data_IF_165434695767
#
_entry.id   IF_165434695767
#
_cell.length_a   1.000
_cell.length_b   1.000
_cell.length_c   1.000
_cell.angle_alpha   90.00
_cell.angle_beta   90.00
_cell.angle_gamma   90.00
#
_symmetry.space_group_name_H-M   'P 1'
#
loop_
_entity.id
_entity.type
_entity.pdbx_description
1 polymer ?
#
# COMPACT_ATOMS: atom_id res chain seq x y z
N UNK A 1 66.67 20.21 -38.47
CA UNK A 1 66.88 19.67 -39.12
C UNK A 1 67.44 17.82 -38.58
N UNK A 2 66.31 17.24 -38.69
CA UNK A 2 65.64 16.31 -39.55
C UNK A 2 64.52 15.87 -39.71
N UNK A 3 63.25 15.44 -40.14
CA UNK A 3 62.18 14.66 -40.38
C UNK A 3 62.61 13.32 -40.52
N UNK A 4 62.19 12.45 -40.26
CA UNK A 4 62.23 10.96 -40.91
C UNK A 4 60.55 10.07 -40.97
N UNK A 5 59.83 10.29 -41.42
CA UNK A 5 58.72 9.86 -42.62
C UNK A 5 58.58 8.07 -42.23
N UNK A 6 58.07 6.95 -41.81
CA UNK A 6 56.58 6.77 -41.88
C UNK A 6 56.16 5.63 -42.48
N UNK A 7 54.87 5.20 -42.79
CA UNK A 7 54.22 3.91 -42.87
C UNK A 7 52.84 3.70 -42.85
N UNK A 8 51.95 4.05 -43.55
CA UNK A 8 50.92 3.44 -43.92
C UNK A 8 50.52 2.20 -43.50
N UNK A 9 48.90 2.36 -42.23
CA UNK A 9 48.29 0.80 -42.41
C UNK A 9 47.06 1.25 -42.75
N UNK A 10 46.52 1.33 -43.47
CA UNK A 10 44.90 1.23 -44.36
C UNK A 10 43.90 0.02 -43.48
N UNK A 11 43.08 0.52 -42.83
CA UNK A 11 42.13 -0.55 -42.28
C UNK A 11 40.99 -0.13 -42.86
N UNK A 12 40.07 -0.71 -44.04
CA UNK A 12 39.14 -0.51 -44.58
C UNK A 12 37.79 -1.51 -43.87
N UNK A 13 36.27 -1.37 -43.99
CA UNK A 13 35.71 -1.47 -42.52
C UNK A 13 34.26 -2.19 -42.70
N UNK A 14 33.37 -2.38 -41.95
CA UNK A 14 32.67 -2.59 -41.50
C UNK A 14 31.75 -3.99 -42.40
N UNK A 15 31.72 -5.23 -41.37
CA UNK A 15 30.69 -5.92 -41.81
C UNK A 15 29.72 -6.51 -40.76
N UNK A 16 28.30 -5.75 -40.50
CA UNK A 16 27.37 -6.10 -40.41
C UNK A 16 26.55 -7.28 -40.28
N UNK A 17 26.76 -8.79 -39.53
CA UNK A 17 26.23 -9.57 -39.97
C UNK A 17 24.66 -9.72 -38.97
N UNK A 18 23.94 -9.86 -39.80
CA UNK A 18 22.16 -10.02 -39.41
C UNK A 18 21.82 -11.39 -39.14
N UNK A 19 21.73 -12.12 -37.73
CA UNK A 19 21.47 -12.91 -37.83
C UNK A 19 19.78 -13.03 -38.20
N UNK A 20 19.19 -13.98 -39.11
CA UNK A 20 17.61 -14.03 -38.78
C UNK A 20 16.80 -14.82 -37.58
N UNK A 21 16.36 -14.17 -36.70
CA UNK A 21 15.54 -14.98 -35.83
C UNK A 21 14.46 -15.08 -36.50
N UNK A 22 14.03 -16.70 -36.37
CA UNK A 22 13.12 -17.57 -36.60
C UNK A 22 12.13 -17.16 -36.06
N UNK A 23 10.49 -16.79 -36.73
CA UNK A 23 9.22 -16.26 -36.20
C UNK A 23 8.99 -17.63 -36.08
N UNK A 24 8.55 -18.06 -34.47
CA UNK A 24 7.94 -19.12 -34.35
C UNK A 24 6.43 -18.65 -33.32
N UNK A 25 5.61 -18.25 -34.22
CA UNK A 25 4.33 -17.83 -34.08
C UNK A 25 3.49 -18.97 -32.73
N UNK A 26 3.44 -19.03 -31.62
CA UNK A 26 2.79 -19.93 -31.05
C UNK A 26 1.33 -19.61 -30.33
N UNK A 27 0.49 -20.39 -31.02
CA UNK A 27 -1.02 -20.35 -30.75
C UNK A 27 -1.25 -20.05 -29.30
N UNK A 28 -2.54 -19.49 -28.83
CA UNK A 28 -3.29 -19.30 -27.73
C UNK A 28 -4.13 -20.46 -28.14
N UNK A 29 -3.59 -21.74 -27.16
CA UNK A 29 -4.73 -22.63 -27.08
C UNK A 29 -4.85 -22.88 -25.34
N UNK A 30 -6.33 -22.43 -24.85
CA UNK A 30 -6.68 -22.81 -23.79
C UNK A 30 -6.88 -24.52 -23.77
N UNK A 31 -6.37 -25.35 -22.78
CA UNK A 31 -7.58 -26.30 -22.25
C UNK A 31 -8.13 -26.05 -21.47
N UNK A 32 -9.66 -26.21 -21.80
CA UNK A 32 -10.73 -26.26 -20.84
C UNK A 32 -10.44 -27.46 -19.76
N UNK A 33 -10.06 -27.05 -18.74
CA UNK A 33 -10.39 -28.29 -17.76
C UNK A 33 -11.42 -28.14 -17.02
N UNK A 34 -12.61 -28.94 -17.41
CA UNK A 34 -13.66 -29.12 -16.08
C UNK A 34 -13.80 -30.05 -15.69
N UNK A 35 -12.60 -29.68 -14.37
CA UNK A 35 -12.84 -30.79 -13.22
C UNK A 35 -14.42 -30.89 -12.43
N UNK A 36 -14.56 -31.72 -12.58
CA UNK A 36 -16.18 -32.07 -12.43
C UNK A 36 -15.84 -31.94 -10.32
N UNK A 37 -16.45 -31.31 -9.84
CA UNK A 37 -16.50 -31.65 -8.38
C UNK A 37 -17.62 -32.17 -7.72
N UNK A 38 -17.11 -33.51 -7.28
CA UNK A 38 -17.30 -34.05 -6.85
C UNK A 38 -18.50 -33.99 -5.50
N UNK A 39 -19.47 -32.99 -5.74
CA UNK A 39 -20.84 -33.36 -4.63
C UNK A 39 -21.05 -34.44 -3.84
N UNK A 40 -20.69 -34.53 -2.84
CA UNK A 40 -21.25 -35.81 -1.79
C UNK A 40 -22.37 -34.79 -1.54
N UNK A 41 -23.15 -35.93 -0.94
CA UNK A 41 -24.50 -35.28 -0.57
C UNK A 41 -24.58 -35.15 0.53
N UNK A 42 -25.74 -34.14 1.14
CA UNK A 42 -25.72 -34.07 2.54
C UNK A 42 -26.71 -35.15 3.24
N UNK A 43 -25.70 -35.22 4.73
CA UNK A 43 -26.48 -36.05 5.45
C UNK A 43 -27.16 -34.91 6.56
N UNK A 44 -28.48 -34.95 7.08
CA UNK A 44 -28.80 -34.37 8.20
C UNK A 44 -28.83 -35.20 9.16
N UNK A 45 -27.89 -35.28 10.37
CA UNK A 45 -28.39 -35.38 11.41
C UNK A 45 -28.48 -34.50 12.93
N UNK A 46 -29.52 -34.56 13.00
CA UNK A 46 -30.16 -33.54 14.09
C UNK A 46 -30.00 -34.36 15.30
N UNK A 47 -29.47 -33.08 15.91
CA UNK A 47 -29.32 -33.51 17.54
C UNK A 47 -29.40 -31.73 18.47
N UNK A 48 -30.84 -31.83 18.77
CA UNK A 48 -31.26 -30.78 20.09
C UNK A 48 -30.49 -31.35 21.43
N UNK A 49 -30.11 -30.24 21.86
CA UNK A 49 -30.86 -29.75 23.05
C UNK A 49 -30.08 -28.61 24.31
N UNK A 50 -30.45 -27.85 24.13
CA UNK A 50 -30.11 -26.88 25.32
C UNK A 50 -29.04 -26.58 25.97
N UNK A 51 -28.97 -25.30 25.27
CA UNK A 51 -28.79 -23.71 26.55
C UNK A 51 -29.54 -23.04 26.67
N UNK A 52 -30.53 -22.43 27.70
CA UNK A 52 -31.18 -21.48 28.23
C UNK A 52 -29.95 -20.63 28.38
N UNK A 53 -30.34 -19.40 28.39
CA UNK A 53 -29.18 -18.21 28.40
C UNK A 53 -30.19 -16.63 28.19
N UNK A 54 -30.97 -16.69 28.77
CA UNK A 54 -32.25 -15.26 28.81
C UNK A 54 -30.68 -14.28 28.43
N UNK A 55 -30.38 -13.14 27.75
CA UNK A 55 -29.72 -12.10 28.11
C UNK A 55 -31.59 -11.20 27.52
N UNK A 56 -31.56 -10.66 28.71
CA UNK A 56 -32.78 -9.81 28.44
C UNK A 56 -31.79 -8.18 27.42
N UNK A 57 -33.05 -7.82 26.72
CA UNK A 57 -32.77 -6.83 25.88
C UNK A 57 -32.71 -6.12 27.23
N UNK A 58 -32.01 -5.06 27.21
CA UNK A 58 -31.92 -3.45 27.22
C UNK A 58 -31.91 -2.69 26.14
N UNK A 59 -32.69 -2.03 25.66
CA UNK A 59 -32.78 -1.21 24.83
C UNK A 59 -32.42 0.21 25.23
N UNK A 60 -30.49 0.70 25.33
CA UNK A 60 -30.04 1.78 25.72
C UNK A 60 -30.47 2.47 23.99
N UNK A 61 -31.75 3.44 24.51
CA UNK A 61 -31.96 4.52 23.51
C UNK A 61 -31.11 5.42 23.39
N UNK A 62 -29.45 4.94 23.09
CA UNK A 62 -28.40 6.72 23.40
C UNK A 62 -29.20 7.51 22.05
N UNK A 63 -29.85 8.30 22.54
CA UNK A 63 -30.15 9.15 22.07
C UNK A 63 -28.70 10.32 20.84
N UNK A 64 -28.57 9.59 19.99
CA UNK A 64 -27.29 10.46 18.90
C UNK A 64 -27.85 11.65 19.44
N UNK A 65 -27.24 12.39 20.39
CA UNK A 65 -27.60 14.11 20.58
C UNK A 65 -26.43 14.53 19.51
N UNK A 66 -26.70 14.46 17.65
CA UNK A 66 -26.35 15.49 17.04
C UNK A 66 -25.90 16.75 17.41
N UNK A 67 -25.56 16.95 18.31
CA UNK A 67 -25.18 18.61 18.66
C UNK A 67 -24.39 19.18 17.84
N UNK A 68 -24.97 20.45 16.59
CA UNK A 68 -23.72 20.87 16.11
C UNK A 68 -22.79 21.61 16.39
N UNK A 69 -21.76 20.68 16.47
CA UNK A 69 -20.41 21.24 16.87
C UNK A 69 -19.04 20.93 15.71
N UNK A 70 -18.49 21.89 14.62
CA UNK A 70 -18.31 22.14 14.02
C UNK A 70 -17.75 20.99 13.27
N UNK A 71 -18.13 20.54 12.11
CA UNK A 71 -18.12 19.06 11.84
C UNK A 71 -16.72 18.50 11.68
N UNK A 72 -16.06 17.96 12.66
CA UNK A 72 -14.67 17.43 13.07
C UNK A 72 -15.06 15.75 12.30
N UNK A 73 -13.92 15.41 11.74
CA UNK A 73 -13.93 14.17 11.15
C UNK A 73 -12.71 13.38 11.60
N UNK A 74 -13.24 12.28 12.11
CA UNK A 74 -12.70 11.26 13.17
C UNK A 74 -11.42 10.29 12.44
N UNK A 75 -10.51 10.57 12.02
CA UNK A 75 -9.21 9.87 11.88
C UNK A 75 -8.23 9.06 12.42
N UNK A 76 -8.51 7.08 11.52
CA UNK A 76 -7.56 6.54 12.65
C UNK A 76 -6.37 6.12 11.38
N UNK A 77 -4.87 6.53 12.40
CA UNK A 77 -3.60 6.31 11.73
C UNK A 77 -2.91 5.06 12.33
N UNK A 78 -2.08 4.53 11.45
CA UNK A 78 -1.09 3.73 11.84
C UNK A 78 0.34 4.62 11.55
N UNK A 79 1.46 4.37 11.92
CA UNK A 79 2.60 5.26 12.06
C UNK A 79 3.86 4.43 12.54
N UNK A 80 5.06 4.17 11.33
CA UNK A 80 6.49 3.65 11.53
C UNK A 80 7.15 4.58 11.07
N UNK A 81 8.45 3.75 10.71
CA UNK A 81 9.97 4.44 10.41
C UNK A 81 9.16 4.10 8.32
N UNK A 82 9.64 5.19 7.37
CA UNK A 82 9.40 4.67 6.09
C UNK A 82 10.85 3.69 5.52
N UNK A 83 11.74 3.14 6.18
CA UNK A 83 12.08 2.41 5.85
C UNK A 83 11.58 1.15 5.85
N UNK A 84 10.89 1.28 7.13
CA UNK A 84 9.94 -0.18 7.64
C UNK A 84 8.81 -0.35 6.43
N UNK A 85 7.75 0.59 6.52
CA UNK A 85 6.70 0.42 6.08
C UNK A 85 6.63 0.50 4.34
N UNK A 86 7.86 0.98 4.28
CA UNK A 86 7.60 0.96 2.22
C UNK A 86 9.09 0.26 1.91
N UNK A 87 9.63 -0.25 2.45
CA UNK A 87 11.29 -0.80 1.90
C UNK A 87 10.87 -2.58 2.57
N UNK A 88 11.10 -2.28 3.80
CA UNK A 88 10.98 -4.01 4.43
C UNK A 88 9.53 -4.36 4.55
N UNK A 89 8.83 -3.98 4.96
CA UNK A 89 7.17 -4.93 4.83
C UNK A 89 6.59 -4.82 3.62
N UNK A 90 7.30 -6.09 3.14
CA UNK A 90 6.55 -6.06 1.59
C UNK A 90 4.82 -6.50 1.92
N UNK A 91 4.69 -7.18 2.45
CA UNK A 91 3.14 -7.78 2.38
C UNK A 91 2.01 -6.40 2.78
N UNK A 92 2.51 -4.90 3.22
CA UNK A 92 1.94 -4.06 3.41
C UNK A 92 1.75 -3.06 1.87
N UNK A 93 2.56 -3.61 1.03
CA UNK A 93 1.84 -2.89 -0.57
C UNK A 93 0.95 -3.82 -1.04
N UNK A 94 1.51 -5.20 -0.92
CA UNK A 94 0.02 -6.20 -1.53
C UNK A 94 -1.51 -5.60 -1.10
N UNK A 95 -1.55 -5.31 0.15
CA UNK A 95 -2.74 -5.12 1.06
C UNK A 95 -3.56 -3.78 0.74
N UNK A 96 -2.41 -2.91 0.65
CA UNK A 96 -2.90 -1.81 -0.29
C UNK A 96 -3.68 -1.96 -2.00
N UNK A 97 -2.53 -2.37 -2.26
CA UNK A 97 -2.93 -2.68 -4.20
C UNK A 97 -4.42 -3.41 -3.81
N UNK A 98 -4.00 -4.72 -3.36
CA UNK A 98 -5.41 -5.25 -3.38
C UNK A 98 -6.46 -4.53 -2.67
N UNK A 99 -6.84 -3.50 -1.39
CA UNK A 99 -7.59 -3.08 -1.12
C UNK A 99 -7.73 -1.87 -2.20
N UNK A 100 -7.10 -1.23 -3.01
CA UNK A 100 -7.49 -0.17 -4.00
C UNK A 100 -8.30 -0.88 -5.02
N UNK A 101 -7.66 -2.04 -5.49
CA UNK A 101 -8.39 -2.60 -6.90
C UNK A 101 -9.86 -3.12 -5.92
N UNK A 102 -10.27 -3.72 -4.70
CA UNK A 102 -11.35 -4.14 -4.18
C UNK A 102 -12.01 -2.85 -4.69
N UNK A 103 -11.84 -1.57 -4.20
CA UNK A 103 -12.82 -0.44 -4.14
C UNK A 103 -12.85 -0.05 -5.23
N UNK A 104 -12.14 -0.12 -6.24
CA UNK A 104 -12.75 0.14 -8.04
C UNK A 104 -13.31 -0.89 -8.32
N UNK A 105 -13.22 -2.03 -7.81
CA UNK A 105 -14.25 -3.50 -8.01
C UNK A 105 -15.74 -3.10 -7.90
N UNK A 106 -16.18 -2.53 -6.21
CA UNK A 106 -16.87 -2.57 -5.75
C UNK A 106 -17.49 -0.50 -5.61
N UNK A 107 -16.84 0.26 -6.28
CA UNK A 107 -17.45 1.55 -6.46
C UNK A 107 -16.95 1.93 -5.21
N UNK A 108 -16.44 2.40 -4.83
CA UNK A 108 -16.37 2.42 -3.40
C UNK A 108 -15.51 3.60 -3.42
N UNK A 109 -15.47 4.88 -2.65
CA UNK A 109 -15.01 5.95 -2.44
C UNK A 109 -13.88 5.60 -1.53
N UNK A 110 -12.51 6.11 -2.05
CA UNK A 110 -11.41 5.62 -1.39
C UNK A 110 -11.40 6.58 -0.06
N UNK A 111 -11.22 5.87 1.31
CA UNK A 111 -10.99 6.32 3.06
C UNK A 111 -10.00 6.12 3.51
N UNK A 112 -8.73 5.78 2.71
CA UNK A 112 -7.31 5.89 2.92
C UNK A 112 -6.42 6.40 2.23
N UNK A 113 -5.36 7.06 2.89
CA UNK A 113 -3.85 7.43 2.32
C UNK A 113 -2.62 6.98 3.01
N UNK A 114 -1.38 7.42 2.67
CA UNK A 114 0.12 7.41 2.44
C UNK A 114 0.44 9.06 2.78
N UNK A 115 1.00 9.15 4.05
CA UNK A 115 1.35 10.45 4.22
C UNK A 115 2.54 10.36 4.50
N UNK A 116 3.77 10.63 3.82
CA UNK A 116 5.18 10.83 4.74
C UNK A 116 5.22 11.91 5.32
N UNK A 117 6.07 12.39 6.82
CA UNK A 117 6.13 13.09 7.43
C UNK A 117 5.42 13.64 7.77
N UNK A 118 4.01 13.39 8.51
CA UNK A 118 2.99 13.64 8.36
C UNK A 118 2.55 14.94 9.69
N UNK A 119 2.35 16.49 9.72
CA UNK A 119 2.52 17.11 10.26
C UNK A 119 1.60 17.00 11.84
N UNK A 120 0.43 16.24 11.64
CA UNK A 120 -0.45 16.41 12.75
C UNK A 120 0.10 14.87 14.28
N UNK A 121 1.51 14.33 13.33
CA UNK A 121 2.71 13.75 14.65
C UNK A 121 3.11 14.71 15.79
N UNK A 122 3.41 16.20 15.23
CA UNK A 122 3.68 17.14 16.32
C UNK A 122 2.38 16.99 17.96
N UNK A 123 1.45 16.53 17.77
CA UNK A 123 0.18 16.69 18.26
C UNK A 123 0.75 15.79 19.53
N UNK A 124 1.52 14.21 19.34
CA UNK A 124 1.57 13.08 19.71
C UNK A 124 2.98 12.78 20.18
N UNK A 125 3.55 13.55 21.13
CA UNK A 125 5.27 13.63 21.56
C UNK A 125 5.24 12.21 22.35
N UNK A 126 4.21 11.36 22.28
CA UNK A 126 4.52 9.93 23.40
C UNK A 126 4.98 9.16 21.95
N UNK A 127 4.84 9.29 20.80
CA UNK A 127 4.68 8.57 19.59
C UNK A 127 5.90 8.97 18.96
N UNK A 128 6.63 10.46 18.49
CA UNK A 128 7.35 10.87 17.92
C UNK A 128 8.83 10.24 19.05
N UNK A 129 8.78 10.21 20.04
CA UNK A 129 10.05 10.19 21.12
C UNK A 129 10.58 7.94 20.25
N UNK A 130 9.65 7.30 19.89
CA UNK A 130 9.30 6.16 19.49
C UNK A 130 9.95 6.26 18.20
N UNK A 131 9.37 6.75 17.38
CA UNK A 131 9.32 6.78 15.78
C UNK A 131 11.18 7.12 15.51
N UNK A 132 11.62 6.42 14.78
CA UNK A 132 12.81 6.99 14.09
C UNK A 132 11.97 7.70 12.54
N UNK A 133 12.87 8.98 12.34
CA UNK A 133 12.83 9.53 11.14
C UNK A 133 13.55 8.89 9.93
N UNK A 134 12.48 9.38 9.03
CA UNK A 134 11.36 9.74 7.95
C UNK A 134 10.31 8.51 8.50
N UNK A 135 9.18 9.55 8.77
CA UNK A 135 8.49 8.41 9.73
C UNK A 135 7.03 8.40 8.42
N UNK A 136 6.69 7.07 8.26
CA UNK A 136 4.91 7.43 7.31
C UNK A 136 4.16 6.77 7.97
N UNK A 137 2.94 7.31 7.79
CA UNK A 137 1.94 7.39 8.35
C UNK A 137 0.68 6.59 7.26
N UNK A 138 -0.48 5.68 7.41
CA UNK A 138 -1.17 4.80 6.52
C UNK A 138 -2.53 6.01 7.81
N UNK A 139 -3.02 6.87 6.65
CA UNK A 139 -4.37 7.23 7.55
C UNK A 139 -5.82 7.25 6.70
N UNK A 140 -6.52 6.91 7.83
CA UNK A 140 -7.90 6.27 7.25
C UNK A 140 -9.04 6.78 7.96
N UNK A 141 -10.22 6.84 8.03
CA UNK A 141 -11.53 7.13 8.27
C UNK A 141 -12.20 5.72 8.98
N UNK A 142 -11.79 4.72 8.56
CA UNK A 142 -11.92 3.30 8.86
C UNK A 142 -11.26 2.86 10.18
N UNK A 143 -11.42 2.87 11.17
CA UNK A 143 -10.97 2.30 12.67
C UNK A 143 -10.83 0.79 12.50
N UNK A 144 -11.77 0.05 11.91
CA UNK A 144 -11.62 -1.27 12.31
C UNK A 144 -10.26 -1.67 11.06
N UNK A 145 -10.54 -1.66 9.75
CA UNK A 145 -9.27 -1.81 9.39
C UNK A 145 -7.82 -1.35 9.90
N UNK A 146 -8.02 0.14 10.26
CA UNK A 146 -6.20 0.55 11.06
C UNK A 146 -5.85 -0.18 12.60
N UNK A 147 -7.30 -0.88 12.73
CA UNK A 147 -6.96 -1.75 13.46
C UNK A 147 -6.42 -3.08 13.18
N UNK A 148 -6.91 -3.56 12.43
CA UNK A 148 -6.66 -4.93 11.77
C UNK A 148 -5.05 -4.64 11.20
N UNK A 149 -4.48 -3.58 10.72
CA UNK A 149 -3.00 -3.10 10.01
C UNK A 149 -2.37 -2.71 11.36
N UNK A 150 -2.61 -2.66 12.29
CA UNK A 150 -2.49 -2.84 13.50
C UNK A 150 -2.04 -4.38 14.06
N UNK A 151 -2.76 -4.91 13.79
CA UNK A 151 -2.50 -6.35 14.40
C UNK A 151 -1.57 -7.49 13.07
N UNK A 152 -1.51 -6.79 12.14
CA UNK A 152 -0.77 -7.50 11.00
C UNK A 152 0.51 -6.75 11.22
N UNK A 153 1.00 -5.78 11.25
CA UNK A 153 2.27 -4.33 11.16
C UNK A 153 2.63 -5.15 13.16
N UNK A 154 3.95 -5.57 13.10
CA UNK A 154 3.57 -6.08 14.61
C UNK A 154 4.85 -4.14 15.23
N UNK A 155 5.60 -3.81 14.51
CA UNK A 155 6.39 -3.01 14.59
C UNK A 155 5.79 -1.10 14.50
N UNK A 156 4.36 -1.37 14.65
CA UNK A 156 3.83 -0.01 14.41
C UNK A 156 3.36 0.75 15.44
N UNK A 157 3.37 1.99 15.60
CA UNK A 157 2.17 2.86 16.56
C UNK A 157 0.79 3.34 16.10
N UNK A 158 -0.29 2.88 16.91
CA UNK A 158 -1.68 3.05 16.08
C UNK A 158 -2.15 4.30 17.07
N UNK A 159 -2.71 4.97 16.67
CA UNK A 159 -3.69 6.42 17.20
C UNK A 159 -4.96 6.87 16.53
N UNK A 160 -6.16 7.68 16.58
CA UNK A 160 -6.99 8.17 16.46
C UNK A 160 -6.38 10.01 16.70
N UNK A 161 -7.09 10.73 15.75
CA UNK A 161 -7.07 12.33 16.31
C UNK A 161 -8.48 12.79 15.58
N UNK A 162 -8.89 13.93 15.71
CA UNK A 162 -9.96 14.80 14.56
C UNK A 162 -9.32 16.02 14.43
N UNK A 163 -9.74 15.84 12.66
CA UNK A 163 -9.46 17.07 11.79
C UNK A 163 -10.62 17.46 11.43
N UNK A 164 -10.45 19.03 11.40
CA UNK A 164 -11.82 19.74 10.38
C UNK A 164 -11.48 20.07 8.89
N UNK A 165 -10.75 19.53 8.68
CA UNK A 165 -10.42 18.71 7.23
C UNK A 165 -9.59 18.04 7.07
N UNK A 166 -9.66 17.33 5.34
CA UNK A 166 -8.85 16.66 5.07
C UNK A 166 -7.78 16.51 4.42
N UNK A 167 -7.30 18.29 4.22
CA UNK A 167 -5.93 18.83 4.10
C UNK A 167 -5.06 19.10 5.29
N UNK A 168 -5.71 19.11 6.83
CA UNK A 168 -5.17 19.26 7.95
C UNK A 168 -4.68 18.06 8.21
N UNK A 169 -5.59 16.40 8.06
CA UNK A 169 -5.27 14.90 8.53
C UNK A 169 -4.25 14.83 7.51
N UNK A 170 -4.13 15.36 5.78
CA UNK A 170 -3.29 14.90 5.47
C UNK A 170 -1.89 15.62 5.11
N UNK A 171 -1.76 16.69 5.79
CA UNK A 171 -0.47 17.55 5.97
C UNK A 171 0.50 17.11 5.68
N UNK A 172 1.45 17.26 5.04
CA UNK A 172 2.76 16.27 4.55
C UNK A 172 4.42 17.41 4.89
N UNK A 173 5.32 16.69 5.39
CA UNK A 173 6.33 17.58 4.94
C UNK A 173 7.44 17.28 3.63
N UNK A 174 7.47 17.74 2.82
CA UNK A 174 8.31 17.39 1.73
C UNK A 174 9.58 16.89 1.79
N UNK A 175 9.66 15.98 1.71
CA UNK A 175 10.94 14.46 2.14
C UNK A 175 11.43 13.88 1.24
N UNK A 176 12.14 13.70 0.74
CA UNK A 176 12.97 12.82 -0.01
C UNK A 176 13.45 11.56 0.38
N UNK A 177 13.14 10.30 -0.43
CA UNK A 177 13.18 9.46 0.25
C UNK A 177 13.65 8.57 -0.47
N UNK A 178 14.94 7.66 -0.16
CA UNK A 178 15.89 7.15 -1.13
C UNK A 178 15.92 5.57 -0.06
N UNK A 179 15.99 4.41 -0.74
CA UNK A 179 16.28 3.28 -0.11
C UNK A 179 16.74 2.78 -1.05
N UNK A 180 18.10 2.02 -0.69
CA UNK A 180 19.32 0.93 -1.00
C UNK A 180 18.79 -0.42 -1.25
N UNK A 181 19.29 -1.08 -2.23
CA UNK A 181 19.22 -2.08 -3.04
C UNK A 181 19.87 -3.09 -1.77
N UNK A 182 19.11 -4.27 -1.69
CA UNK A 182 19.90 -5.03 -0.53
C UNK A 182 21.03 -5.79 -1.94
N UNK A 183 22.43 -5.62 -1.13
CA UNK A 183 22.99 -6.46 -2.05
C UNK A 183 23.09 -8.06 -2.74
N UNK A 184 22.16 -8.54 -1.62
CA UNK A 184 21.96 -10.06 -1.82
C UNK A 184 20.47 -10.37 -1.94
N UNK A 185 19.55 -10.55 -2.58
CA UNK A 185 17.92 -10.89 -2.16
C UNK A 185 18.12 -12.54 -2.98
N UNK A 186 17.38 -12.45 -1.51
CA UNK A 186 17.33 -13.93 -0.95
C UNK A 186 15.59 -14.55 -1.44
N UNK A 187 14.63 -13.85 -2.24
CA UNK A 187 13.61 -13.74 -2.35
C UNK A 187 13.70 -14.58 -3.89
N UNK A 188 12.32 -15.59 -4.41
CA UNK A 188 13.05 -15.68 -6.19
C UNK A 188 12.06 -15.22 -6.44
N UNK A 189 11.14 -14.07 -6.21
CA UNK A 189 10.77 -12.97 -6.81
C UNK A 189 11.56 -11.87 -6.90
N UNK A 190 11.83 -10.56 -7.74
CA UNK A 190 12.39 -9.25 -7.78
C UNK A 190 11.72 -8.32 -6.78
N UNK A 191 12.65 -7.48 -6.16
CA UNK A 191 12.24 -6.85 -4.77
C UNK A 191 11.31 -5.77 -5.85
N UNK A 192 10.35 -5.03 -5.18
CA UNK A 192 9.35 -4.11 -5.37
C UNK A 192 10.59 -2.76 -5.60
N UNK A 193 10.08 -2.07 -6.63
CA UNK A 193 10.73 -0.62 -6.89
C UNK A 193 10.43 0.24 -6.14
N UNK A 194 11.07 1.47 -5.68
CA UNK A 194 10.59 2.54 -4.60
C UNK A 194 9.64 3.28 -6.25
N UNK A 195 9.04 3.79 -4.88
CA UNK A 195 8.11 4.88 -5.58
C UNK A 195 6.78 4.10 -5.94
N UNK A 196 6.33 2.74 -5.25
CA UNK A 196 5.10 2.17 -5.54
C UNK A 196 4.09 3.33 -4.66
N UNK A 197 4.16 3.89 -3.75
CA UNK A 197 3.40 4.13 -2.70
C UNK A 197 2.90 5.20 -2.95
N UNK A 198 3.65 6.22 -4.51
CA UNK A 198 3.16 7.33 -4.81
C UNK A 198 1.70 7.56 -5.28
N UNK A 199 0.67 6.38 -5.51
CA UNK A 199 -0.49 6.25 -6.08
C UNK A 199 -1.40 6.36 -4.88
N UNK A 200 -0.74 6.06 -3.52
CA UNK A 200 -1.44 6.61 -2.45
C UNK A 200 -1.10 7.85 -1.58
N UNK A 201 -0.16 8.42 -2.37
CA UNK A 201 -0.30 9.75 -1.33
C UNK A 201 -1.12 10.71 -1.94
N UNK A 202 -1.63 12.03 -1.28
CA UNK A 202 -2.62 12.59 -1.36
C UNK A 202 -2.34 13.51 -2.90
N UNK A 203 -3.36 13.47 -3.73
CA UNK A 203 -2.49 14.40 -5.03
C UNK A 203 -3.10 15.90 -4.12
N UNK A 204 -2.11 16.84 -4.32
CA UNK A 204 -1.81 18.16 -3.87
C UNK A 204 -2.90 18.70 -5.27
N UNK A 205 -3.72 19.06 -5.17
CA UNK A 205 -4.40 19.83 -5.99
C UNK A 205 -4.29 21.20 -6.46
N UNK A 206 -3.26 21.61 -7.10
CA UNK A 206 -2.44 22.70 -7.33
C UNK A 206 -3.69 23.51 -7.46
N UNK A 207 -4.47 24.27 -6.88
CA UNK A 207 -4.92 25.86 -6.93
C UNK A 207 -4.11 26.50 -8.05
N UNK A 208 -4.34 26.28 -9.37
CA UNK A 208 -3.82 27.51 -10.19
C UNK A 208 -4.44 29.15 -9.80
N UNK A 209 -3.89 29.71 -9.29
CA UNK A 209 -3.65 31.12 -8.84
C UNK A 209 -3.64 31.69 -10.36
N UNK A 210 -4.70 31.81 -11.06
CA UNK A 210 -4.92 32.51 -12.14
C UNK A 210 -5.51 33.98 -12.18
#
# INVERSE_FOLDING_TARGET
MWSVTGALGVAVPTAAACRPKHLLTSSNLLPKQTKKLHLYPQQPLSLASHFSSSFRTAASSVEQQSDNKGESTKYYFVVANAKFMLDEEEHFQEQLFERLRYYGENEKELDFWLVIEPKFLDKFPKITQRLRRPAVALVSTNGPWITFMKLRLDRVLADSFEATSLDEALAFTPTTLEFDKPKNWVAPYPKYEPGWWETFLPKIKQESVA
#
